data_IF_229930719080
#
_entry.id   IF_229930719080
#
_cell.length_a   1.000
_cell.length_b   1.000
_cell.length_c   1.000
_cell.angle_alpha   90.00
_cell.angle_beta   90.00
_cell.angle_gamma   90.00
#
_symmetry.space_group_name_H-M   'P 1'
#
loop_
_entity.id
_entity.type
_entity.pdbx_description
1 polymer ?
2 non-polymer ?
3 non-polymer ?
4 water ?
#
# COMPACT_ATOMS: atom_id res chain seq x y z
N UNK A 42 0.32 2.24 -18.52
CA UNK A 42 -0.75 3.25 -18.57
C UNK A 42 -2.12 2.62 -18.28
N UNK A 43 -2.56 2.77 -17.02
CA UNK A 43 -3.81 2.22 -16.49
C UNK A 43 -4.58 3.31 -15.73
N UNK A 44 -5.91 3.11 -15.56
CA UNK A 44 -6.82 4.03 -14.86
C UNK A 44 -6.76 3.86 -13.33
N UNK A 45 -6.74 5.00 -12.61
CA UNK A 45 -6.74 5.14 -11.14
C UNK A 45 -8.11 5.75 -10.70
N UNK A 46 -8.87 5.20 -9.71
CA UNK A 46 -8.59 3.99 -8.91
C UNK A 46 -8.56 2.71 -9.73
N UNK A 47 -7.65 1.81 -9.35
CA UNK A 47 -7.42 0.52 -9.98
C UNK A 47 -7.56 -0.60 -8.95
N UNK A 48 -8.26 -1.69 -9.32
CA UNK A 48 -8.40 -2.88 -8.46
C UNK A 48 -7.58 -4.05 -9.00
N UNK A 49 -6.65 -4.53 -8.17
CA UNK A 49 -5.83 -5.67 -8.50
C UNK A 49 -6.36 -6.89 -7.70
N UNK A 50 -7.00 -7.89 -8.35
CA UNK A 50 -7.46 -9.07 -7.58
C UNK A 50 -6.25 -9.87 -7.07
N UNK A 51 -6.33 -10.38 -5.83
CA UNK A 51 -5.25 -11.21 -5.23
C UNK A 51 -5.93 -12.57 -5.05
N UNK A 52 -5.93 -13.44 -6.09
CA UNK A 52 -6.73 -14.68 -5.99
C UNK A 52 -6.27 -15.59 -4.88
N UNK A 53 -7.18 -15.94 -3.98
CA UNK A 53 -6.89 -16.78 -2.82
C UNK A 53 -6.13 -16.04 -1.74
N UNK A 54 -6.16 -14.71 -1.80
CA UNK A 54 -5.52 -13.88 -0.81
C UNK A 54 -4.02 -13.88 -0.92
N UNK A 55 -3.37 -13.49 0.18
CA UNK A 55 -1.91 -13.37 0.21
C UNK A 55 -1.26 -14.48 1.01
N UNK A 56 0.05 -14.65 0.82
CA UNK A 56 0.81 -15.71 1.50
C UNK A 56 2.26 -15.24 1.73
N UNK A 57 2.96 -15.63 2.83
CA UNK A 57 4.38 -15.23 2.98
C UNK A 57 5.21 -15.60 1.75
N UNK A 58 6.13 -14.70 1.39
CA UNK A 58 7.05 -14.72 0.22
C UNK A 58 6.36 -14.27 -1.07
N UNK A 59 5.14 -13.73 -0.95
CA UNK A 59 4.43 -13.12 -2.09
C UNK A 59 4.83 -11.64 -2.13
N UNK A 60 5.40 -11.21 -3.27
CA UNK A 60 5.89 -9.86 -3.49
C UNK A 60 4.99 -9.12 -4.49
N UNK A 61 4.33 -8.03 -4.05
CA UNK A 61 3.47 -7.22 -4.91
C UNK A 61 4.26 -5.97 -5.31
N UNK A 62 4.38 -5.73 -6.62
CA UNK A 62 5.09 -4.57 -7.18
C UNK A 62 4.10 -3.63 -7.88
N UNK A 63 4.13 -2.34 -7.51
CA UNK A 63 3.29 -1.29 -8.09
C UNK A 63 4.25 -0.23 -8.67
N UNK A 64 4.19 -0.01 -9.99
CA UNK A 64 4.98 0.99 -10.70
C UNK A 64 4.06 2.10 -11.18
N UNK A 65 4.54 3.33 -11.05
CA UNK A 65 3.77 4.49 -11.48
C UNK A 65 4.59 5.74 -11.34
N UNK A 66 3.95 6.89 -11.58
CA UNK A 66 4.56 8.21 -11.46
C UNK A 66 3.67 9.08 -10.60
N UNK A 67 4.25 9.73 -9.57
CA UNK A 67 3.50 10.64 -8.73
C UNK A 67 3.15 11.88 -9.59
N UNK A 68 1.91 12.36 -9.50
CA UNK A 68 1.47 13.54 -10.22
C UNK A 68 2.12 14.81 -9.61
N UNK A 69 2.33 15.90 -10.39
CA UNK A 69 2.88 17.12 -9.77
C UNK A 69 1.89 17.66 -8.73
N UNK A 70 2.40 18.32 -7.66
CA UNK A 70 1.55 18.84 -6.56
C UNK A 70 0.58 17.78 -5.98
N UNK A 71 1.11 16.59 -5.68
CA UNK A 71 0.27 15.51 -5.13
C UNK A 71 -0.15 15.81 -3.69
N UNK A 72 -1.34 15.35 -3.31
CA UNK A 72 -1.85 15.51 -1.96
C UNK A 72 -1.81 14.17 -1.21
N UNK A 73 -2.21 13.06 -1.89
CA UNK A 73 -2.28 11.73 -1.26
C UNK A 73 -2.16 10.54 -2.24
N UNK A 74 -1.70 9.40 -1.71
CA UNK A 74 -1.66 8.10 -2.38
C UNK A 74 -2.23 7.12 -1.35
N UNK A 75 -2.97 6.09 -1.79
CA UNK A 75 -3.44 5.05 -0.88
C UNK A 75 -3.39 3.67 -1.51
N UNK A 76 -2.87 2.69 -0.74
CA UNK A 76 -2.89 1.27 -1.08
C UNK A 76 -3.78 0.66 -0.02
N UNK A 77 -4.84 -0.04 -0.45
CA UNK A 77 -5.79 -0.70 0.45
C UNK A 77 -5.82 -2.20 0.17
N UNK A 78 -5.19 -3.01 1.04
CA UNK A 78 -5.22 -4.48 0.94
C UNK A 78 -6.46 -4.89 1.70
N UNK A 79 -7.44 -5.38 0.95
CA UNK A 79 -8.74 -5.66 1.51
C UNK A 79 -9.11 -7.12 1.72
N UNK A 80 -9.88 -7.37 2.78
CA UNK A 80 -10.53 -8.64 3.09
C UNK A 80 -12.03 -8.26 3.12
N UNK A 81 -12.70 -8.41 1.98
CA UNK A 81 -14.07 -7.93 1.81
C UNK A 81 -14.12 -6.42 2.05
N UNK A 82 -14.96 -5.99 3.01
CA UNK A 82 -15.06 -4.58 3.40
C UNK A 82 -13.96 -4.14 4.37
N UNK A 83 -13.27 -5.07 5.06
CA UNK A 83 -12.21 -4.64 5.95
C UNK A 83 -10.94 -4.26 5.21
N UNK A 84 -10.14 -3.34 5.79
CA UNK A 84 -8.86 -3.02 5.16
C UNK A 84 -7.80 -3.64 6.05
N UNK A 85 -7.15 -4.73 5.59
CA UNK A 85 -6.13 -5.39 6.43
C UNK A 85 -4.92 -4.49 6.57
N UNK A 86 -4.56 -3.79 5.48
CA UNK A 86 -3.43 -2.89 5.47
C UNK A 86 -3.67 -1.72 4.51
N UNK A 87 -3.74 -0.52 5.12
CA UNK A 87 -3.90 0.78 4.49
C UNK A 87 -2.57 1.50 4.55
N UNK A 88 -1.95 1.76 3.40
CA UNK A 88 -0.65 2.43 3.28
C UNK A 88 -0.96 3.77 2.62
N UNK A 89 -0.81 4.85 3.39
CA UNK A 89 -1.26 6.16 2.96
C UNK A 89 -0.28 7.32 3.12
N UNK A 90 0.58 7.51 2.11
CA UNK A 90 1.46 8.70 2.10
C UNK A 90 0.63 9.99 1.94
N UNK A 91 0.82 10.91 2.88
CA UNK A 91 0.14 12.21 2.93
C UNK A 91 1.22 13.28 2.69
N UNK A 92 1.10 14.02 1.59
CA UNK A 92 2.10 15.04 1.22
C UNK A 92 1.90 16.35 1.99
N UNK A 93 0.71 16.55 2.61
CA UNK A 93 0.44 17.77 3.37
C UNK A 93 -0.50 17.57 4.56
N UNK A 94 0.02 17.03 5.65
CA UNK A 94 -0.73 16.89 6.89
C UNK A 94 -0.03 17.81 7.85
N UNK A 95 -0.67 18.94 8.21
CA UNK A 95 -0.11 19.96 9.10
C UNK A 95 1.28 20.45 8.57
N UNK A 96 1.37 20.58 7.23
CA UNK A 96 2.54 21.05 6.46
C UNK A 96 3.78 20.19 6.62
N UNK A 97 3.58 18.86 6.72
CA UNK A 97 4.63 17.84 6.79
C UNK A 97 4.19 16.66 5.91
N UNK A 98 5.15 15.86 5.46
CA UNK A 98 4.88 14.66 4.66
C UNK A 98 5.00 13.47 5.59
N UNK A 99 3.95 12.64 5.64
CA UNK A 99 3.93 11.50 6.57
C UNK A 99 3.30 10.30 5.89
N UNK A 100 3.74 9.08 6.25
CA UNK A 100 3.13 7.86 5.74
C UNK A 100 2.27 7.33 6.89
N UNK A 101 0.95 7.24 6.67
CA UNK A 101 0.03 6.77 7.70
C UNK A 101 -0.42 5.37 7.33
N UNK A 102 -0.25 4.41 8.26
CA UNK A 102 -0.68 3.02 8.07
C UNK A 102 -1.71 2.68 9.13
N UNK A 103 -2.74 1.92 8.74
CA UNK A 103 -3.80 1.52 9.67
C UNK A 103 -4.58 0.31 9.13
N UNK A 104 -5.53 -0.17 9.93
CA UNK A 104 -6.42 -1.29 9.64
C UNK A 104 -7.84 -0.81 9.87
N UNK A 105 -8.77 -1.21 8.99
CA UNK A 105 -10.19 -0.87 9.11
C UNK A 105 -10.98 -2.15 9.34
N UNK A 106 -11.64 -2.26 10.50
CA UNK A 106 -12.41 -3.45 10.88
C UNK A 106 -13.80 -3.02 11.21
N UNK A 107 -14.79 -3.64 10.55
CA UNK A 107 -16.21 -3.31 10.73
C UNK A 107 -16.48 -1.80 10.59
N UNK A 108 -15.81 -1.20 9.58
CA UNK A 108 -15.88 0.21 9.22
C UNK A 108 -15.28 1.16 10.24
N UNK A 109 -14.45 0.65 11.18
CA UNK A 109 -13.77 1.45 12.20
C UNK A 109 -12.24 1.42 12.02
N UNK A 110 -11.60 2.59 11.95
CA UNK A 110 -10.14 2.66 11.86
C UNK A 110 -9.53 2.40 13.24
N UNK A 111 -8.41 1.67 13.26
CA UNK A 111 -7.71 1.32 14.50
C UNK A 111 -6.71 2.38 14.90
N UNK A 112 -5.65 1.96 15.57
CA UNK A 112 -4.55 2.79 16.03
C UNK A 112 -3.56 2.96 14.87
N UNK A 113 -3.24 4.22 14.53
CA UNK A 113 -2.36 4.51 13.39
C UNK A 113 -0.91 4.21 13.67
N UNK A 114 -0.16 3.81 12.62
CA UNK A 114 1.29 3.63 12.69
C UNK A 114 1.87 4.63 11.70
N UNK A 115 2.73 5.52 12.20
CA UNK A 115 3.28 6.60 11.37
C UNK A 115 4.77 6.52 11.08
N UNK A 116 5.15 6.99 9.89
CA UNK A 116 6.54 7.02 9.45
C UNK A 116 6.82 8.36 8.78
N UNK A 117 7.79 9.13 9.35
CA UNK A 117 8.23 10.42 8.84
C UNK A 117 9.16 10.24 7.64
N UNK A 118 9.83 9.07 7.52
CA UNK A 118 10.68 8.80 6.36
C UNK A 118 9.73 8.70 5.15
N UNK A 119 9.90 9.62 4.20
CA UNK A 119 9.01 9.82 3.08
C UNK A 119 9.78 9.79 1.75
N UNK A 120 9.81 8.62 1.09
CA UNK A 120 10.59 8.49 -0.15
C UNK A 120 9.91 8.95 -1.45
N UNK A 121 8.67 9.48 -1.40
CA UNK A 121 7.98 9.89 -2.63
C UNK A 121 8.22 11.35 -2.94
N UNK A 122 8.26 11.69 -4.25
CA UNK A 122 8.43 13.06 -4.73
C UNK A 122 7.45 13.34 -5.84
N UNK A 123 6.74 14.49 -5.76
CA UNK A 123 5.79 14.91 -6.79
C UNK A 123 6.44 14.91 -8.21
N UNK A 124 5.74 14.35 -9.19
CA UNK A 124 6.24 14.28 -10.56
C UNK A 124 7.24 13.18 -10.88
N UNK A 125 7.66 12.40 -9.88
CA UNK A 125 8.69 11.36 -10.05
C UNK A 125 8.14 9.92 -10.16
N UNK A 126 8.79 9.09 -11.02
CA UNK A 126 8.43 7.67 -11.09
C UNK A 126 8.82 6.92 -9.81
N UNK A 127 7.96 6.01 -9.35
CA UNK A 127 8.26 5.24 -8.14
C UNK A 127 8.06 3.75 -8.35
N UNK A 128 8.56 2.96 -7.40
CA UNK A 128 8.26 1.53 -7.33
C UNK A 128 7.97 1.22 -5.88
N UNK A 129 6.77 0.70 -5.59
CA UNK A 129 6.46 0.25 -4.23
C UNK A 129 6.43 -1.27 -4.28
N UNK A 130 7.15 -1.91 -3.36
CA UNK A 130 7.13 -3.36 -3.22
C UNK A 130 6.62 -3.75 -1.84
N UNK A 131 5.51 -4.51 -1.82
CA UNK A 131 4.94 -5.02 -0.59
C UNK A 131 5.23 -6.51 -0.54
N UNK A 132 6.13 -6.89 0.39
CA UNK A 132 6.50 -8.28 0.60
C UNK A 132 5.74 -8.84 1.80
N UNK A 133 4.87 -9.83 1.54
CA UNK A 133 4.07 -10.49 2.54
C UNK A 133 5.02 -11.46 3.30
N UNK A 134 5.14 -11.27 4.62
CA UNK A 134 5.97 -12.10 5.49
C UNK A 134 5.08 -12.82 6.50
N UNK A 135 5.59 -13.83 7.27
CA UNK A 135 4.73 -14.54 8.23
C UNK A 135 4.03 -13.65 9.27
N UNK A 136 4.71 -12.62 9.82
CA UNK A 136 4.13 -11.75 10.86
C UNK A 136 3.81 -10.31 10.44
N UNK A 137 4.29 -9.88 9.27
CA UNK A 137 4.12 -8.49 8.85
C UNK A 137 4.20 -8.33 7.34
N UNK A 138 3.74 -7.16 6.84
CA UNK A 138 3.94 -6.74 5.48
C UNK A 138 5.22 -5.91 5.59
N UNK A 139 6.14 -6.11 4.66
CA UNK A 139 7.38 -5.36 4.59
C UNK A 139 7.28 -4.50 3.34
N UNK A 140 7.48 -3.18 3.49
CA UNK A 140 7.38 -2.23 2.40
C UNK A 140 8.74 -1.64 2.09
N UNK A 141 9.09 -1.64 0.80
CA UNK A 141 10.30 -1.03 0.28
C UNK A 141 9.91 -0.17 -0.92
N UNK A 142 10.43 1.07 -0.96
CA UNK A 142 10.14 1.98 -2.06
C UNK A 142 11.47 2.27 -2.80
N UNK A 143 11.46 2.17 -4.15
CA UNK A 143 12.67 2.42 -4.95
C UNK A 143 13.90 1.66 -4.44
N UNK A 144 13.69 0.39 -4.09
CA UNK A 144 14.70 -0.57 -3.65
C UNK A 144 15.38 -0.21 -2.31
N UNK A 145 14.70 0.59 -1.47
CA UNK A 145 15.18 0.92 -0.12
C UNK A 145 14.08 0.55 0.86
N UNK A 146 14.42 -0.17 1.95
CA UNK A 146 13.45 -0.53 2.99
C UNK A 146 12.79 0.72 3.60
N UNK A 147 11.46 0.66 3.78
CA UNK A 147 10.68 1.77 4.35
C UNK A 147 10.07 1.47 5.73
N UNK A 148 9.22 0.44 5.82
CA UNK A 148 8.55 0.10 7.07
C UNK A 148 8.07 -1.34 7.08
N UNK A 149 7.67 -1.80 8.27
CA UNK A 149 7.01 -3.08 8.52
C UNK A 149 5.72 -2.76 9.26
N UNK A 150 4.65 -3.48 8.92
CA UNK A 150 3.31 -3.38 9.49
C UNK A 150 2.85 -4.80 9.90
N UNK A 151 2.88 -5.07 11.22
CA UNK A 151 2.52 -6.36 11.82
C UNK A 151 1.09 -6.73 11.45
N UNK A 152 0.81 -8.03 11.15
CA UNK A 152 -0.53 -8.49 10.75
C UNK A 152 -1.54 -8.37 11.91
N UNK A 153 -2.64 -7.61 11.70
CA UNK A 153 -3.73 -7.47 12.70
C UNK A 153 -4.85 -8.34 12.22
N UNK A 154 -5.04 -8.38 10.88
CA UNK A 154 -5.93 -9.30 10.18
C UNK A 154 -5.05 -10.57 9.92
N UNK A 155 -5.48 -11.71 10.49
CA UNK A 155 -4.79 -13.00 10.46
C UNK A 155 -5.20 -13.93 9.31
N UNK A 156 -6.42 -13.76 8.76
CA UNK A 156 -6.84 -14.61 7.64
C UNK A 156 -6.24 -14.08 6.33
N UNK A 157 -4.92 -14.28 6.16
CA UNK A 157 -4.17 -13.84 4.98
C UNK A 157 -4.75 -14.32 3.66
N UNK A 158 -5.25 -15.57 3.62
CA UNK A 158 -5.79 -16.15 2.38
C UNK A 158 -7.16 -15.54 1.97
N UNK A 159 -7.66 -14.55 2.73
CA UNK A 159 -8.92 -13.84 2.45
C UNK A 159 -8.72 -12.35 2.10
N UNK A 160 -7.45 -11.85 2.07
CA UNK A 160 -7.09 -10.46 1.67
C UNK A 160 -6.96 -10.61 0.12
N UNK A 161 -8.09 -10.54 -0.61
CA UNK A 161 -8.14 -10.85 -2.04
C UNK A 161 -8.25 -9.69 -3.03
N UNK A 162 -7.99 -8.46 -2.59
CA UNK A 162 -8.02 -7.27 -3.45
C UNK A 162 -7.06 -6.24 -2.92
N UNK A 163 -6.32 -5.63 -3.84
CA UNK A 163 -5.52 -4.47 -3.56
C UNK A 163 -6.12 -3.31 -4.37
N UNK A 164 -6.58 -2.29 -3.67
CA UNK A 164 -7.08 -1.05 -4.26
C UNK A 164 -5.94 -0.05 -4.34
N UNK A 165 -5.73 0.56 -5.53
CA UNK A 165 -4.68 1.57 -5.72
C UNK A 165 -5.37 2.87 -6.14
N UNK A 166 -5.16 3.95 -5.39
CA UNK A 166 -5.82 5.23 -5.65
C UNK A 166 -4.95 6.43 -5.25
N UNK A 167 -5.38 7.61 -5.67
CA UNK A 167 -4.69 8.84 -5.34
C UNK A 167 -4.04 9.51 -6.52
N UNK A 168 -3.10 10.41 -6.20
CA UNK A 168 -2.43 11.35 -7.09
C UNK A 168 -1.22 10.77 -7.80
N UNK A 169 -1.49 9.76 -8.64
CA UNK A 169 -0.49 9.01 -9.42
C UNK A 169 -1.00 8.70 -10.82
N UNK A 170 -0.06 8.36 -11.72
CA UNK A 170 -0.30 7.78 -13.04
C UNK A 170 0.20 6.33 -12.83
N UNK A 171 -0.66 5.34 -13.05
CA UNK A 171 -0.30 3.95 -12.82
C UNK A 171 0.22 3.29 -14.07
N UNK A 172 1.42 2.69 -13.99
CA UNK A 172 2.02 2.01 -15.14
C UNK A 172 1.74 0.49 -15.10
N UNK A 173 1.98 -0.17 -13.94
CA UNK A 173 1.70 -1.61 -13.77
C UNK A 173 1.50 -2.01 -12.29
N UNK A 174 0.72 -3.08 -12.08
CA UNK A 174 0.43 -3.64 -10.75
C UNK A 174 0.47 -5.16 -10.88
N UNK A 175 1.49 -5.82 -10.27
CA UNK A 175 1.65 -7.27 -10.39
C UNK A 175 2.29 -7.90 -9.16
N UNK A 176 2.29 -9.25 -9.11
CA UNK A 176 2.87 -10.01 -8.01
C UNK A 176 3.61 -11.23 -8.55
N UNK A 177 4.53 -11.75 -7.74
CA UNK A 177 5.31 -12.96 -8.00
C UNK A 177 5.68 -13.62 -6.65
N UNK A 178 6.19 -14.87 -6.68
CA UNK A 178 6.67 -15.55 -5.48
C UNK A 178 8.18 -15.57 -5.51
N UNK A 179 8.80 -15.17 -4.40
CA UNK A 179 10.26 -15.11 -4.30
C UNK A 179 10.80 -16.39 -3.67
X LIG B 1 10.50 18.20 -6.87
X LIG C 1 -8.09 8.57 -1.59
X LIG C 1 -10.62 8.90 11.38
X LIG C 1 -9.25 9.20 11.20
X LIG C 1 -8.47 11.54 10.60
X LIG C 1 -9.68 8.27 0.21
X LIG C 1 -11.02 7.87 12.24
X LIG C 1 -10.05 7.15 12.92
X LIG C 1 -8.71 7.46 12.72
X LIG C 1 -8.27 8.47 11.88
X LIG C 1 -11.68 9.72 10.66
X LIG C 1 -7.30 8.12 0.64
X LIG C 1 -7.03 8.38 -0.72
X LIG C 1 -11.54 11.02 10.98
X LIG C 1 -11.62 9.69 9.32
X LIG C 1 -12.95 9.44 10.99
X LIG C 1 -7.56 6.55 13.53
X LIG C 1 -8.78 10.20 10.28
X LIG C 1 -8.52 12.23 12.06
X LIG C 1 -8.05 12.06 9.37
X LIG C 1 -7.57 13.46 9.15
X LIG C 1 -8.52 9.99 8.92
X LIG C 1 -8.09 11.13 8.35
X LIG C 1 -8.59 8.65 8.24
X LIG C 1 -8.77 8.82 6.70
X LIG C 1 -9.94 9.47 6.41
X LIG C 1 -8.77 7.40 6.11
X LIG C 1 -7.44 6.67 6.48
X LIG C 1 -6.33 7.37 6.01
X LIG C 1 -7.36 6.66 8.02
X LIG C 1 -6.04 5.97 8.48
X LIG C 1 -6.05 5.91 9.86
X LIG C 1 -7.36 8.00 8.51
X LIG C 1 -8.99 7.43 4.66
X LIG C 1 -10.10 6.84 4.11
X LIG C 1 -10.09 7.01 2.85
X LIG C 1 -8.93 7.74 2.49
X LIG C 1 -8.23 8.01 3.67
X LIG C 1 -8.64 8.05 1.12
X LIG C 1 -9.41 8.51 -1.15
X LIG C 1 -7.78 8.97 -3.45
X LIG C 1 -5.76 8.52 -1.08
X LIG C 1 -6.26 8.00 1.43
X LIG C 1 -10.72 8.26 0.55
X LIG C 1 -12.07 7.60 12.39
X LIG C 1 -10.32 6.34 13.60
X LIG C 1 -7.21 8.68 11.76
X LIG C 1 -8.23 14.17 9.64
X LIG C 1 -7.51 13.70 8.09
X LIG C 1 -6.58 13.58 9.59
X LIG C 1 -9.44 8.10 8.66
X LIG C 1 -7.98 9.45 6.28
X LIG C 1 -9.77 10.44 6.31
X LIG C 1 -9.60 6.84 6.54
X LIG C 1 -7.48 5.64 6.11
X LIG C 1 -6.02 6.93 5.18
X LIG C 1 -8.21 6.11 8.41
X LIG C 1 -5.16 6.45 8.06
X LIG C 1 -6.03 4.94 8.14
X LIG C 1 -5.12 5.70 10.13
X LIG C 1 -7.29 8.54 3.82
X LIG C 1 -10.22 8.66 -1.85
#
# INVERSE_FOLDING_TARGET
GAPAPGVYPGPPSGPGAYPSSGQPSATGAYPATGHMGAPAGPLIVPYNLPLPGGVVPRMLITILGTVKPNANRIALDFQRGNDVAFHFNPRFNENNRRVIVCNTKLDNNWGREERQSVFPFESGKPFKIQVLVEPDHFKVAVNDAHLLQYNHRVKKLNEISKLGISGDIDLTSASYTMI
MG MG
A1L0R C13 C18 C17 C16 C15 C19 C20 C21 C22 C23 C11 C12 F4 F2 F3 CL N5 S N C C1 N1 C2 C7 O3 C6 C5 O2 C3 C4 O1 O N2 N4 N3 C9 C8 C10 C14 BR F1 F H15 H16 H17 H18 H7 H5 H6 H H4 H12 H3 H2 H11 H1 H9 H8 H10 H13 H14
#
